data_IF_094096453740
#
_entry.id   IF_094096453740
#
_cell.length_a   1.000
_cell.length_b   1.000
_cell.length_c   1.000
_cell.angle_alpha   90.00
_cell.angle_beta   90.00
_cell.angle_gamma   90.00
#
_symmetry.space_group_name_H-M   'P 1'
#
loop_
_entity.id
_entity.type
_entity.pdbx_description
1 polymer ?
#
# COMPACT_ATOMS: atom_id res chain seq x y z
N UNK A 1 48.54 -10.06 17.07
CA UNK A 1 47.57 -9.47 16.18
C UNK A 1 45.77 -10.08 16.37
N UNK A 2 45.21 -8.93 16.93
CA UNK A 2 44.19 -8.95 17.56
C UNK A 2 43.10 -8.81 15.85
N UNK A 3 42.10 -9.95 16.35
CA UNK A 3 41.46 -10.35 14.90
C UNK A 3 39.97 -9.15 15.75
N UNK A 4 39.60 -8.28 14.47
CA UNK A 4 38.56 -7.92 14.85
C UNK A 4 37.54 -8.26 14.39
N UNK A 5 36.66 -9.16 15.47
CA UNK A 5 35.18 -10.11 15.07
C UNK A 5 34.36 -8.68 14.83
N UNK A 6 33.91 -8.51 13.50
CA UNK A 6 32.69 -7.52 13.00
C UNK A 6 31.33 -8.81 13.33
N UNK A 7 31.03 -8.13 14.87
CA UNK A 7 29.52 -8.24 14.71
C UNK A 7 28.67 -8.06 13.82
N UNK A 8 28.40 -8.76 12.84
CA UNK A 8 27.12 -8.74 12.42
C UNK A 8 26.12 -8.88 13.25
N UNK A 9 25.57 -7.24 13.50
CA UNK A 9 24.26 -7.07 14.09
C UNK A 9 23.00 -7.75 12.99
N UNK A 10 22.22 -8.57 12.92
CA UNK A 10 21.13 -8.84 12.47
C UNK A 10 20.56 -8.16 12.40
N UNK A 11 19.57 -7.07 11.63
CA UNK A 11 18.69 -6.00 11.86
C UNK A 11 17.59 -6.99 11.72
N UNK A 12 16.69 -7.39 12.84
CA UNK A 12 15.64 -8.45 12.92
C UNK A 12 14.77 -7.18 12.23
N UNK A 13 14.27 -7.64 10.95
CA UNK A 13 13.35 -6.88 9.86
C UNK A 13 12.19 -8.06 10.50
N UNK A 14 11.58 -7.62 10.72
CA UNK A 14 9.96 -8.12 11.03
C UNK A 14 9.32 -8.50 9.90
N UNK A 15 9.49 -10.02 9.15
CA UNK A 15 8.65 -9.96 8.29
C UNK A 15 7.10 -9.88 8.65
N UNK A 16 5.94 -9.50 7.25
CA UNK A 16 4.48 -9.94 7.65
C UNK A 16 4.03 -10.88 7.05
N UNK A 17 5.10 -11.55 5.28
CA UNK A 17 5.19 -12.12 4.72
C UNK A 17 6.14 -12.52 4.16
N UNK A 18 6.36 -13.67 2.85
CA UNK A 18 7.77 -13.67 2.83
C UNK A 18 8.24 -12.88 1.67
N UNK A 19 7.57 -11.97 0.93
CA UNK A 19 8.14 -11.16 0.40
C UNK A 19 7.75 -9.51 0.96
N UNK A 20 7.17 -9.16 2.15
CA UNK A 20 6.59 -8.31 2.75
C UNK A 20 6.86 -8.14 4.28
N UNK A 21 8.15 -6.74 4.62
CA UNK A 21 8.02 -6.27 5.63
C UNK A 21 7.51 -5.51 6.45
N UNK A 22 7.52 -4.93 7.45
CA UNK A 22 7.25 -3.88 8.23
C UNK A 22 7.48 -2.83 7.89
N UNK A 23 9.13 -2.77 7.60
CA UNK A 23 9.78 -1.45 7.04
C UNK A 23 8.75 -1.27 5.76
N UNK A 24 8.79 -1.87 4.96
CA UNK A 24 8.25 -1.05 3.68
C UNK A 24 6.84 -0.79 3.56
N UNK A 25 5.63 -1.41 5.03
CA UNK A 25 4.83 -0.93 4.96
C UNK A 25 4.34 0.26 5.87
N UNK A 26 5.60 0.70 6.36
CA UNK A 26 5.57 1.97 7.04
C UNK A 26 6.65 3.15 6.75
N UNK A 27 7.25 2.64 5.87
CA UNK A 27 8.42 3.92 4.83
C UNK A 27 7.53 4.85 4.38
N UNK A 28 7.96 6.27 4.92
CA UNK A 28 6.91 7.39 4.62
C UNK A 28 8.19 8.33 4.03
N UNK A 29 8.51 8.71 2.90
CA UNK A 29 9.78 9.80 2.80
C UNK A 29 8.91 11.25 3.08
N UNK A 30 7.42 11.33 3.07
CA UNK A 30 7.56 13.18 3.80
C UNK A 30 7.07 12.54 5.73
N UNK A 31 6.90 11.51 5.94
CA UNK A 31 7.30 11.22 7.56
C UNK A 31 9.06 12.17 7.82
N UNK A 32 9.41 11.26 7.05
CA UNK A 32 10.84 11.68 7.30
C UNK A 32 11.37 13.26 6.98
N UNK A 33 10.86 13.62 6.16
CA UNK A 33 10.99 15.58 6.13
C UNK A 33 10.09 16.63 7.39
N UNK A 34 9.06 15.62 7.19
CA UNK A 34 8.84 16.46 8.58
C UNK A 34 9.19 15.67 9.88
N UNK A 35 9.88 14.60 10.38
CA UNK A 35 10.31 14.48 11.24
C UNK A 35 9.22 13.77 12.42
N UNK A 36 8.50 13.33 11.64
CA UNK A 36 7.32 12.46 12.23
C UNK A 36 7.56 10.96 12.30
N UNK A 37 7.08 10.71 13.73
CA UNK A 37 7.07 9.20 14.11
C UNK A 37 6.22 8.35 13.30
N UNK A 38 6.65 7.25 12.11
CA UNK A 38 4.98 6.93 11.70
C UNK A 38 5.56 5.46 12.17
N UNK A 39 5.48 4.99 13.11
CA UNK A 39 5.52 3.74 14.08
C UNK A 39 3.67 3.28 14.34
N UNK A 40 3.75 2.27 13.76
CA UNK A 40 2.17 1.61 13.47
C UNK A 40 2.55 0.62 15.37
N UNK A 41 1.19 0.71 15.93
CA UNK A 41 0.79 -0.15 16.81
C UNK A 41 0.36 -1.24 16.58
N UNK A 42 0.60 -1.87 17.56
CA UNK A 42 0.14 -3.91 17.22
C UNK A 42 -0.96 -3.74 16.60
N UNK A 43 -2.31 -3.25 16.61
CA UNK A 43 -3.24 -3.86 16.04
C UNK A 43 -2.97 -3.17 15.03
N UNK A 44 -2.58 -2.08 13.96
CA UNK A 44 -1.95 -1.63 12.95
C UNK A 44 -1.16 -2.89 11.94
N UNK A 45 -0.03 -3.23 12.84
CA UNK A 45 0.97 -4.56 12.73
C UNK A 45 -0.09 -5.95 12.28
N UNK A 46 -1.30 -5.93 12.98
CA UNK A 46 -1.99 -6.94 12.55
C UNK A 46 -2.58 -7.00 11.26
N UNK A 47 -2.99 -5.40 11.13
CA UNK A 47 -4.41 -5.16 9.79
C UNK A 47 -3.18 -5.58 8.75
N UNK A 48 -1.83 -4.73 8.77
CA UNK A 48 -1.04 -5.03 7.89
C UNK A 48 -0.80 -6.41 7.59
N UNK A 49 -0.41 -6.90 8.16
CA UNK A 49 -0.27 -8.74 8.56
C UNK A 49 -1.30 -9.12 7.47
N UNK A 50 -2.56 -9.08 7.41
CA UNK A 50 -3.88 -9.57 6.97
C UNK A 50 -4.06 -8.75 5.53
N UNK A 51 -3.56 -7.55 5.16
CA UNK A 51 -3.32 -7.12 3.69
C UNK A 51 -2.40 -7.33 3.18
N UNK A 52 -0.81 -7.87 3.85
CA UNK A 52 -0.01 -8.62 3.07
C UNK A 52 -0.86 -10.28 2.80
N UNK A 53 -1.27 -10.95 3.67
CA UNK A 53 -1.48 -12.20 3.56
C UNK A 53 -2.67 -12.46 2.31
N UNK A 54 -3.47 -11.67 2.32
CA UNK A 54 -4.76 -11.49 1.84
C UNK A 54 -4.55 -10.94 0.25
N UNK A 55 -3.88 -9.40 0.04
CA UNK A 55 -4.10 -9.37 -1.47
C UNK A 55 -2.12 -9.40 -1.40
N UNK A 56 -1.27 -8.66 -0.68
CA UNK A 56 -0.10 -8.55 -1.44
C UNK A 56 0.93 -9.18 -1.62
N UNK A 57 0.95 -10.51 -0.97
CA UNK A 57 1.34 -11.79 -1.45
C UNK A 57 0.80 -12.33 -2.45
N UNK A 58 -0.65 -12.82 -2.94
CA UNK A 58 -1.36 -13.56 -3.76
C UNK A 58 -0.93 -12.38 -4.73
N UNK A 59 -0.68 -11.06 -5.03
CA UNK A 59 -0.16 -10.39 -6.13
C UNK A 59 1.01 -10.46 -6.37
N UNK A 60 2.10 -10.46 -5.45
CA UNK A 60 3.41 -10.59 -5.65
C UNK A 60 3.56 -12.15 -6.19
N UNK A 61 3.03 -12.99 -5.60
CA UNK A 61 3.21 -14.81 -6.51
C UNK A 61 2.60 -14.86 -8.04
N UNK A 62 1.83 -13.60 -8.26
CA UNK A 62 1.21 -14.26 -9.59
C UNK A 62 2.16 -13.66 -10.55
N UNK A 63 2.52 -12.39 -10.16
CA UNK A 63 3.24 -11.35 -11.01
C UNK A 63 4.94 -11.68 -11.16
N UNK A 64 5.48 -12.71 -10.15
CA UNK A 64 6.74 -12.65 -10.01
C UNK A 64 7.45 -11.44 -10.11
N UNK A 65 6.66 -10.67 -9.71
CA UNK A 65 7.69 -8.79 -9.76
C UNK A 65 7.51 -8.19 -8.30
N UNK A 66 8.82 -7.57 -7.70
CA UNK A 66 8.62 -6.48 -6.78
C UNK A 66 7.45 -5.85 -7.13
N UNK A 67 6.32 -5.67 -5.92
CA UNK A 67 5.45 -4.97 -5.46
C UNK A 67 5.76 -3.76 -5.08
N UNK A 68 6.06 -2.55 -5.74
CA UNK A 68 6.09 -1.10 -5.12
C UNK A 68 5.32 -0.65 -4.20
N UNK A 69 5.16 -1.03 -2.75
CA UNK A 69 4.92 -0.16 -1.79
C UNK A 69 5.47 1.63 -1.92
N UNK A 70 4.10 2.77 -2.22
CA UNK A 70 4.39 3.77 -2.74
C UNK A 70 3.91 4.65 -1.07
N UNK A 71 2.82 4.06 -0.82
CA UNK A 71 1.88 4.67 0.74
C UNK A 71 1.67 3.14 1.12
N UNK A 72 1.65 2.72 2.61
CA UNK A 72 1.14 1.80 3.87
C UNK A 72 0.79 2.17 4.87
N UNK A 73 1.14 2.30 5.80
CA UNK A 73 0.77 3.12 7.30
C UNK A 73 1.03 4.20 7.58
N UNK A 74 0.14 5.17 7.62
CA UNK A 74 -0.10 6.58 7.82
C UNK A 74 -0.09 6.47 9.43
N UNK A 75 0.68 7.16 10.44
CA UNK A 75 -0.12 8.00 11.72
C UNK A 75 -0.67 9.01 11.29
N UNK A 76 -1.53 8.99 12.16
CA UNK A 76 -2.61 10.21 12.38
C UNK A 76 -2.07 11.37 11.79
N UNK A 77 -1.11 12.29 12.24
CA UNK A 77 -0.23 13.16 12.71
C UNK A 77 0.12 13.17 11.00
N UNK A 78 0.93 12.22 10.30
CA UNK A 78 1.30 12.15 9.01
C UNK A 78 -0.14 12.34 7.86
N UNK A 79 -0.93 11.63 8.15
CA UNK A 79 -2.13 11.18 7.46
C UNK A 79 -2.84 12.82 7.23
N UNK A 80 -2.95 13.59 8.39
CA UNK A 80 -3.24 15.16 8.11
C UNK A 80 -2.41 16.32 7.73
N UNK A 81 -1.22 15.70 7.66
CA UNK A 81 -0.32 16.81 7.23
C UNK A 81 -0.02 16.82 5.50
N UNK A 82 -0.68 15.67 5.04
CA UNK A 82 -1.08 15.25 3.44
C UNK A 82 -2.11 15.74 3.30
N UNK A 83 -3.00 16.17 4.24
CA UNK A 83 -4.79 16.61 4.04
C UNK A 83 -5.62 15.33 3.26
N UNK A 84 -5.07 14.32 3.76
CA UNK A 84 -6.10 12.66 3.82
C UNK A 84 -6.98 12.42 4.81
N UNK A 85 -7.99 12.09 4.32
CA UNK A 85 -9.36 12.08 5.54
C UNK A 85 -8.90 11.65 7.03
N UNK A 86 -9.65 11.46 7.81
CA UNK A 86 -9.47 10.88 9.15
C UNK A 86 -9.84 9.82 9.20
N UNK A 87 -10.46 9.44 8.48
CA UNK A 87 -11.61 7.75 8.25
C UNK A 87 -10.64 7.41 7.21
N UNK A 88 -9.57 7.53 6.95
CA UNK A 88 -8.53 6.72 5.51
C UNK A 88 -8.00 5.26 5.85
N UNK A 89 -7.98 4.21 5.87
CA UNK A 89 -8.00 2.99 5.97
C UNK A 89 -6.44 2.62 5.90
N UNK A 90 -5.40 4.00 5.69
CA UNK A 90 -3.78 3.87 6.19
C UNK A 90 -3.61 3.97 7.38
N UNK A 91 -4.19 5.02 8.00
CA UNK A 91 -4.43 5.25 9.53
C UNK A 91 -4.62 3.54 10.23
N UNK A 92 -5.37 3.28 9.83
CA UNK A 92 -5.45 1.84 10.73
C UNK A 92 -4.60 0.81 9.88
N UNK A 93 -3.98 0.35 9.18
CA UNK A 93 -2.85 -0.49 8.71
C UNK A 93 -3.84 -1.70 7.67
N UNK A 94 -5.00 -0.88 7.24
CA UNK A 94 -5.71 -1.70 6.33
C UNK A 94 -5.24 -1.43 4.95
N UNK A 95 -4.48 -0.16 4.83
CA UNK A 95 -4.34 -0.20 2.97
C UNK A 95 -2.73 -0.09 2.71
N UNK A 96 -3.22 -0.22 1.29
CA UNK A 96 -1.89 -0.07 0.57
C UNK A 96 -1.63 0.72 -1.13
N UNK A 97 -1.07 1.63 -1.40
CA UNK A 97 -0.85 2.56 -2.53
C UNK A 97 0.33 1.43 -3.38
N UNK A 98 -0.05 1.16 -4.07
CA UNK A 98 0.71 -0.01 -5.34
C UNK A 98 0.99 0.04 -6.19
N UNK A 99 2.66 -0.28 -6.84
CA UNK A 99 2.49 -0.41 -8.49
C UNK A 99 3.74 -1.53 -8.76
N UNK A 100 3.12 -1.83 -10.00
CA UNK A 100 4.29 -2.96 -10.46
C UNK A 100 4.90 -2.63 -11.52
N UNK A 101 6.83 -2.25 -12.01
CA UNK A 101 7.02 -1.68 -12.75
C UNK A 101 7.03 -2.66 -13.76
N UNK A 102 6.29 -1.74 -15.24
CA UNK A 102 6.21 -2.95 -16.76
C UNK A 102 4.76 -3.78 -16.71
N UNK A 103 4.14 -3.46 -15.48
CA UNK A 103 2.72 -3.49 -15.48
C UNK A 103 1.88 -2.76 -15.25
N UNK A 104 1.11 -3.13 -16.57
CA UNK A 104 -0.16 -1.80 -16.69
C UNK A 104 -1.12 -1.82 -15.06
N UNK A 105 -1.34 -0.55 -15.18
CA UNK A 105 -2.10 -0.39 -13.36
C UNK A 105 -3.83 -0.97 -13.41
N UNK A 106 -3.78 -0.82 -14.51
CA UNK A 106 -5.41 -0.93 -15.06
C UNK A 106 -5.72 -2.53 -14.84
N UNK A 107 -4.29 -3.23 -15.74
CA UNK A 107 -4.27 -4.45 -15.54
C UNK A 107 -4.48 -5.36 -14.23
N UNK A 108 -3.51 -4.97 -13.20
CA UNK A 108 -3.39 -5.25 -12.21
C UNK A 108 -4.46 -5.33 -10.96
N UNK A 109 -5.22 -3.77 -11.17
CA UNK A 109 -6.10 -3.38 -10.51
C UNK A 109 -7.48 -5.02 -11.22
N UNK A 110 -8.01 -4.57 -12.07
CA UNK A 110 -8.47 -6.07 -12.57
C UNK A 110 -8.34 -7.49 -12.33
N UNK A 111 -7.12 -7.62 -12.12
CA UNK A 111 -6.13 -8.64 -11.73
C UNK A 111 -6.92 -9.19 -10.25
N UNK A 112 -6.57 -7.75 -9.26
CA UNK A 112 -7.36 -8.03 -7.97
C UNK A 112 -8.50 -8.10 -8.07
N UNK A 113 -9.16 -7.54 -8.20
CA UNK A 113 -10.52 -7.30 -8.33
C UNK A 113 -10.80 -8.52 -8.57
N UNK A 114 -10.53 -9.63 -9.77
CA UNK A 114 -11.03 -10.92 -9.73
C UNK A 114 -10.83 -12.12 -9.03
N UNK A 115 -9.12 -11.93 -8.31
CA UNK A 115 -8.56 -13.11 -7.66
C UNK A 115 -8.47 -12.75 -6.05
N UNK A 116 -8.49 -11.65 -5.77
CA UNK A 116 -8.75 -11.46 -4.15
C UNK A 116 -9.96 -11.13 -3.82
N UNK A 117 -9.63 -11.59 -2.11
CA UNK A 117 -10.28 -10.78 -1.52
C UNK A 117 -9.74 -9.52 -1.12
N UNK A 118 -10.37 -8.90 -0.80
CA UNK A 118 -10.33 -6.99 -0.77
C UNK A 118 -11.20 -6.50 -0.05
N UNK A 119 -11.32 -5.28 0.57
CA UNK A 119 -12.22 -4.55 1.55
C UNK A 119 -12.53 -3.18 -0.02
N UNK A 120 -11.73 -2.73 -0.18
CA UNK A 120 -11.67 -1.22 -1.19
C UNK A 120 -10.69 -1.55 -2.06
N UNK A 121 -11.01 -1.37 -3.30
CA UNK A 121 -9.76 -1.17 -4.66
C UNK A 121 -9.83 -0.07 -5.52
N UNK A 122 -9.11 0.85 -6.05
CA UNK A 122 -9.34 2.24 -6.35
C UNK A 122 -8.33 2.24 -7.44
N UNK A 123 -8.66 2.57 -8.97
CA UNK A 123 -7.64 2.56 -10.01
C UNK A 123 -7.61 4.23 -10.16
N UNK A 124 -6.32 4.65 -9.46
CA UNK A 124 -6.11 6.31 -8.99
C UNK A 124 -5.62 7.08 -9.96
N UNK A 125 -6.16 7.88 -10.81
CA UNK A 125 -5.37 8.74 -11.71
C UNK A 125 -5.13 8.23 -13.15
N UNK A 126 -5.49 7.21 -13.42
CA UNK A 126 -4.74 6.39 -14.55
C UNK A 126 -5.38 6.95 -16.25
N UNK A 127 -4.21 6.86 -16.72
CA UNK A 127 -4.37 7.41 -18.12
C UNK A 127 -4.44 6.40 -18.77
N UNK A 128 -5.38 5.97 -20.27
CA UNK A 128 -5.29 4.83 -21.20
C UNK A 128 -3.95 5.09 -21.97
N UNK A 129 -3.32 6.57 -22.25
CA UNK A 129 -2.11 6.77 -22.97
C UNK A 129 -1.00 6.23 -22.42
N UNK A 130 -1.10 6.21 -21.10
CA UNK A 130 0.29 5.81 -20.32
C UNK A 130 0.05 4.99 -18.74
N UNK A 131 0.33 3.85 -19.40
CA UNK A 131 0.01 2.30 -18.48
C UNK A 131 0.96 2.01 -16.96
N UNK A 132 1.75 3.23 -16.44
CA UNK A 132 2.00 3.53 -15.64
C UNK A 132 1.77 4.47 -14.82
N UNK A 133 0.63 5.11 -15.32
CA UNK A 133 0.11 6.30 -15.11
C UNK A 133 -0.79 6.39 -13.53
N UNK A 134 -0.66 6.73 -12.63
CA UNK A 134 -1.53 6.48 -11.07
C UNK A 134 -1.00 5.55 -10.62
N UNK A 135 -1.80 5.19 -9.70
CA UNK A 135 -1.26 3.86 -8.91
C UNK A 135 -2.41 2.46 -8.30
N UNK A 136 -2.76 1.85 -7.58
CA UNK A 136 -3.14 1.00 -7.54
C UNK A 136 -3.94 1.47 -6.17
N UNK A 137 -5.02 1.75 -5.26
CA UNK A 137 -5.10 1.78 -4.12
C UNK A 137 -5.80 0.43 -3.71
N UNK A 138 -5.31 -0.35 -2.64
CA UNK A 138 -5.80 -1.77 -2.25
C UNK A 138 -5.92 -1.48 -0.72
N UNK A 139 -7.19 -1.96 -0.10
CA UNK A 139 -7.63 -2.97 1.38
C UNK A 139 -8.05 -3.35 1.55
N UNK A 140 -7.98 -4.40 2.96
CA UNK A 140 -8.15 -5.77 3.24
C UNK A 140 -8.60 -4.94 4.71
N UNK A 141 -10.14 -5.57 5.12
CA UNK A 141 -11.03 -5.71 6.76
C UNK A 141 -11.50 -6.94 5.95
N UNK A 142 -11.93 -7.48 7.43
CA UNK A 142 -12.51 -9.06 7.38
C UNK A 142 -14.35 -8.94 6.61
N UNK A 143 -14.68 -7.07 6.63
CA UNK A 143 -15.76 -7.24 5.81
C UNK A 143 -15.75 -7.77 4.24
N UNK A 144 -14.38 -7.51 3.99
CA UNK A 144 -14.17 -7.68 2.39
C UNK A 144 -15.35 -6.83 1.63
N UNK A 145 -15.80 -5.56 1.87
CA UNK A 145 -16.90 -5.05 0.96
C UNK A 145 -16.60 -5.54 -0.96
N UNK A 146 -15.30 -5.70 -1.29
CA UNK A 146 -15.29 -5.87 -3.13
C UNK A 146 -15.67 -4.31 -3.24
N UNK A 147 -15.62 -3.17 -2.28
CA UNK A 147 -15.53 -2.19 -3.21
C UNK A 147 -14.98 -1.14 -4.49
N UNK A 148 -15.14 -1.96 -5.64
CA UNK A 148 -14.12 -1.47 -6.70
C UNK A 148 -14.75 -0.36 -7.64
N UNK A 149 -13.59 0.74 -7.30
CA UNK A 149 -13.86 2.15 -8.09
C UNK A 149 -12.26 2.70 -8.88
N UNK A 150 -12.69 3.85 -9.55
CA UNK A 150 -11.89 5.01 -10.28
C UNK A 150 -11.83 6.10 -9.75
N UNK A 151 -10.36 6.68 -9.41
CA UNK A 151 -10.43 7.85 -9.18
C UNK A 151 -9.60 9.18 -10.24
N UNK A 152 -10.49 9.94 -10.22
CA UNK A 152 -9.98 11.48 -11.49
C UNK A 152 -10.35 12.50 -10.83
N UNK A 153 -9.83 13.33 -11.56
CA UNK A 153 -9.60 14.36 -11.24
C UNK A 153 -10.97 15.32 -12.05
N UNK A 154 -12.03 16.00 -11.37
CA UNK A 154 -12.59 16.59 -12.09
C UNK A 154 -12.29 18.05 -13.08
N UNK A 155 -13.26 19.04 -13.48
CA UNK A 155 -13.01 19.78 -14.07
C UNK A 155 -11.96 20.94 -13.46
N UNK A 156 -12.67 21.19 -11.98
CA UNK A 156 -11.92 21.73 -10.42
C UNK A 156 -11.10 20.98 -10.62
N UNK A 157 -10.41 20.15 -10.97
CA UNK A 157 -9.17 19.11 -10.27
C UNK A 157 -9.74 18.93 -8.67
N UNK A 158 -10.82 18.65 -8.53
CA UNK A 158 -11.14 17.81 -7.47
C UNK A 158 -11.26 16.48 -7.69
N UNK A 159 -10.97 15.83 -6.77
CA UNK A 159 -10.70 14.33 -7.07
C UNK A 159 -12.23 13.39 -6.49
N UNK A 160 -12.75 13.27 -7.93
CA UNK A 160 -14.09 12.36 -7.71
C UNK A 160 -13.52 10.60 -7.78
N UNK A 161 -14.64 10.00 -7.21
CA UNK A 161 -14.79 8.23 -7.32
C UNK A 161 -16.02 8.30 -7.93
N UNK A 162 -15.71 6.69 -8.58
CA UNK A 162 -16.94 6.20 -9.57
C UNK A 162 -16.47 4.64 -9.49
N UNK A 163 -17.53 4.30 -9.52
CA UNK A 163 -17.87 2.35 -9.67
C UNK A 163 -17.70 2.04 -10.57
N UNK A 164 -16.67 1.23 -10.59
CA UNK A 164 -15.64 0.49 -11.99
C UNK A 164 -16.12 -0.87 -12.19
N UNK A 165 -16.86 -1.21 -13.06
CA UNK A 165 -17.26 -2.80 -13.45
C UNK A 165 -16.21 -3.45 -14.40
#
# INVERSE_FOLDING_TARGET
MLGRYYLFQSTNVMQLTENFSLAELTKSQMATRLGFDNKPNQQHILSLKKLCENVLQPIRNRFEKPVIISSGFRSAQLNKAIGSSSKSQHCKGEAADIEIYGIDNKHLAQWINNNTKYDQLILEFYKESDPQSGWVHVSFTDKCRKQFLKAYKDQNGKTRYMPWQ
#
